data_IF_356374889947
#
_entry.id   IF_356374889947
#
_cell.length_a   1.000
_cell.length_b   1.000
_cell.length_c   1.000
_cell.angle_alpha   90.00
_cell.angle_beta   90.00
_cell.angle_gamma   90.00
#
_symmetry.space_group_name_H-M   'P 1'
#
loop_
_entity.id
_entity.type
_entity.pdbx_description
1 polymer ?
#
# COMPACT_ATOMS: atom_id res chain seq x y z
N UNK A 1 -5.48 7.98 5.12
CA UNK A 1 -4.44 8.56 4.61
C UNK A 1 -4.89 8.61 3.22
N UNK A 2 -3.87 8.19 2.18
CA UNK A 2 -4.03 8.79 0.84
C UNK A 2 -5.67 7.83 -0.06
N UNK A 3 -5.83 7.10 0.81
CA UNK A 3 -6.99 6.18 0.21
C UNK A 3 -8.55 7.14 0.83
N UNK A 4 -8.64 7.78 1.91
CA UNK A 4 -9.39 8.55 1.69
C UNK A 4 -9.58 9.72 0.67
N UNK A 5 -8.39 9.86 -0.38
CA UNK A 5 -8.51 11.09 -1.31
C UNK A 5 -9.19 10.39 -2.65
N UNK A 6 -9.05 8.87 -2.54
CA UNK A 6 -8.90 8.20 -3.74
C UNK A 6 -7.90 7.73 -4.63
N UNK A 7 -6.62 7.88 -4.00
CA UNK A 7 -5.83 7.31 -4.82
C UNK A 7 -5.66 6.07 -4.65
N UNK A 8 -4.98 5.26 -5.34
CA UNK A 8 -4.26 3.78 -4.99
C UNK A 8 -3.38 4.47 -4.09
N UNK A 9 -3.50 3.11 -3.34
CA UNK A 9 -2.48 3.44 -2.41
C UNK A 9 -2.02 1.44 -1.63
N UNK A 10 -0.98 1.62 -1.60
CA UNK A 10 -0.22 0.52 -0.81
C UNK A 10 0.71 0.47 0.44
N UNK A 11 -0.08 0.19 1.24
CA UNK A 11 1.09 0.48 2.22
C UNK A 11 2.42 -1.29 2.72
N UNK A 12 3.19 -0.62 2.90
CA UNK A 12 4.45 -1.07 2.73
C UNK A 12 4.82 -1.65 4.22
N UNK A 13 4.69 -2.78 4.95
CA UNK A 13 4.54 -3.41 6.25
C UNK A 13 5.76 -3.93 6.10
N UNK A 14 7.51 -3.78 6.54
CA UNK A 14 8.58 -4.42 6.54
C UNK A 14 8.49 -5.35 7.89
N UNK A 15 8.03 -4.47 8.91
CA UNK A 15 7.69 -5.18 10.42
C UNK A 15 6.61 -5.99 10.87
N UNK A 16 5.96 -6.12 9.77
CA UNK A 16 4.46 -6.59 9.91
C UNK A 16 3.74 -6.53 11.54
N UNK A 17 4.16 -5.03 11.74
CA UNK A 17 3.04 -4.06 12.64
C UNK A 17 1.91 -3.73 12.77
N UNK A 18 0.83 -4.28 13.72
CA UNK A 18 -0.62 -4.15 13.75
C UNK A 18 -1.10 -3.26 12.58
N UNK A 19 -2.30 -3.23 11.94
CA UNK A 19 -3.25 -2.34 11.16
C UNK A 19 -3.39 -1.16 12.00
N UNK A 20 -3.28 0.18 11.64
CA UNK A 20 -3.66 1.02 12.36
C UNK A 20 -5.14 1.19 12.21
N UNK A 21 -6.42 1.58 12.97
CA UNK A 21 -7.50 1.23 12.81
C UNK A 21 -8.27 2.63 11.94
N UNK A 22 -7.77 3.08 10.97
CA UNK A 22 -8.36 4.47 9.98
C UNK A 22 -9.81 4.28 9.44
N UNK A 23 -10.14 5.65 9.16
CA UNK A 23 -11.61 5.41 8.39
C UNK A 23 -11.54 4.92 7.16
N UNK A 24 -10.19 4.87 6.56
CA UNK A 24 -10.26 4.25 5.29
C UNK A 24 -8.56 3.57 5.06
N UNK A 25 -8.79 2.11 4.79
CA UNK A 25 -7.34 1.32 4.43
C UNK A 25 -6.92 1.48 2.87
N UNK A 26 -6.04 0.80 2.74
CA UNK A 26 -4.94 1.12 1.37
C UNK A 26 -5.68 -0.40 0.77
N UNK A 27 -5.58 -0.74 -0.33
CA UNK A 27 -5.73 -1.62 -1.25
C UNK A 27 -5.01 -2.64 -1.30
N UNK A 28 -3.78 -2.51 -0.85
CA UNK A 28 -2.76 -3.49 -0.78
C UNK A 28 -2.01 -3.38 0.66
N UNK A 29 -1.37 -4.23 1.00
CA UNK A 29 -0.03 -4.51 2.51
C UNK A 29 0.89 -5.25 1.27
N UNK A 30 1.85 -4.64 1.45
CA UNK A 30 2.78 -5.63 0.99
C UNK A 30 3.94 -5.71 2.23
N UNK A 31 4.97 -6.88 2.14
CA UNK A 31 5.65 -6.62 3.07
C UNK A 31 7.17 -6.08 2.75
N UNK A 32 7.25 -5.42 1.28
CA UNK A 32 8.12 -4.78 0.98
C UNK A 32 7.93 -3.81 -0.46
N UNK A 33 8.80 -3.69 -1.03
CA UNK A 33 8.88 -2.43 -2.58
C UNK A 33 9.13 -3.20 -3.47
N UNK A 34 9.30 -4.80 -3.49
CA UNK A 34 9.49 -5.15 -5.10
C UNK A 34 8.56 -5.57 -5.79
N UNK A 35 7.58 -5.24 -5.22
CA UNK A 35 6.37 -5.42 -6.52
C UNK A 35 5.96 -4.19 -7.01
N UNK A 36 6.24 -2.71 -6.49
CA UNK A 36 5.53 -1.90 -6.22
C UNK A 36 5.63 -0.97 -7.97
N UNK A 37 6.76 -1.17 -8.60
CA UNK A 37 7.39 -0.59 -9.57
C UNK A 37 6.35 -1.41 -11.05
N UNK A 38 6.04 -2.63 -10.74
CA UNK A 38 5.02 -3.69 -11.21
C UNK A 38 3.85 -3.11 -10.89
N UNK A 39 2.91 -2.38 -10.09
CA UNK A 39 1.84 -1.94 -9.69
C UNK A 39 1.80 -0.24 -9.98
N UNK A 40 2.68 -0.11 -10.71
CA UNK A 40 2.73 1.39 -10.88
C UNK A 40 2.83 1.19 -12.40
N UNK A 41 3.30 0.13 -12.91
CA UNK A 41 2.94 0.35 -14.70
C UNK A 41 4.32 0.45 -14.97
N UNK A 42 5.38 0.11 -14.67
CA UNK A 42 6.81 0.79 -14.96
C UNK A 42 7.42 -0.26 -15.50
N UNK A 43 6.77 -1.81 -15.18
CA UNK A 43 8.05 -2.66 -16.14
C UNK A 43 6.10 -3.41 -16.62
N UNK A 44 6.00 -3.43 -17.81
CA UNK A 44 5.22 -4.48 -18.15
C UNK A 44 6.06 -5.25 -19.60
#
# INVERSE_FOLDING_TARGET
GAAGYGFNTVWVNRANEPVDRLPWTPQKVLPNLKDIPKLAGIYD
#
